data_IF_872428062077
#
_entry.id   IF_872428062077
#
_cell.length_a   1.000
_cell.length_b   1.000
_cell.length_c   1.000
_cell.angle_alpha   90.00
_cell.angle_beta   90.00
_cell.angle_gamma   90.00
#
_symmetry.space_group_name_H-M   'P 1'
#
loop_
_entity.id
_entity.type
_entity.pdbx_description
1 polymer ?
#
# COMPACT_ATOMS: atom_id res chain seq x y z
N UNK A 1 -26.45 -51.05 -12.40
CA UNK A 1 -25.55 -49.27 -13.21
C UNK A 1 -25.67 -47.88 -12.01
N UNK A 2 -24.82 -48.08 -11.27
CA UNK A 2 -24.68 -46.87 -9.88
C UNK A 2 -23.90 -45.87 -10.29
N UNK A 3 -24.16 -44.51 -11.16
CA UNK A 3 -22.86 -43.55 -11.31
C UNK A 3 -23.17 -42.74 -10.06
N UNK A 4 -21.70 -43.30 -9.21
CA UNK A 4 -21.20 -42.17 -8.29
C UNK A 4 -20.59 -41.01 -8.88
N UNK A 5 -21.55 -39.81 -8.68
CA UNK A 5 -21.16 -38.46 -9.15
C UNK A 5 -20.09 -38.05 -7.86
N UNK A 6 -18.71 -37.75 -8.76
CA UNK A 6 -17.64 -37.41 -7.65
C UNK A 6 -18.00 -35.50 -8.24
N UNK A 7 -18.42 -35.19 -6.62
CA UNK A 7 -18.61 -33.83 -6.18
C UNK A 7 -17.24 -33.51 -6.46
N UNK A 8 -16.85 -32.66 -7.62
CA UNK A 8 -15.35 -31.91 -7.65
C UNK A 8 -15.32 -30.81 -6.70
N UNK A 9 -14.76 -31.41 -5.38
CA UNK A 9 -14.44 -30.33 -4.20
C UNK A 9 -13.41 -29.54 -4.95
N UNK A 10 -13.74 -28.22 -5.68
CA UNK A 10 -13.06 -26.87 -5.72
C UNK A 10 -12.16 -26.46 -4.29
N UNK A 11 -11.53 -26.99 -4.31
CA UNK A 11 -10.30 -26.40 -3.44
C UNK A 11 -9.66 -24.97 -3.83
N UNK A 12 -10.85 -24.38 -3.17
CA UNK A 12 -9.91 -22.30 -3.85
C UNK A 12 -9.88 -22.48 -2.11
N UNK A 13 -8.39 -21.95 -2.44
CA UNK A 13 -7.29 -22.33 -1.22
C UNK A 13 -8.16 -20.84 -1.00
N UNK A 14 -8.73 -21.10 0.40
CA UNK A 14 -9.02 -19.64 0.90
C UNK A 14 -7.57 -19.15 1.70
N UNK A 15 -7.80 -17.70 1.24
CA UNK A 15 -6.49 -16.75 1.71
C UNK A 15 -6.77 -16.47 2.79
N UNK A 16 -5.58 -17.37 3.91
CA UNK A 16 -5.67 -17.82 5.30
C UNK A 16 -5.28 -16.40 6.22
N UNK A 17 -4.84 -15.22 5.55
CA UNK A 17 -4.45 -13.62 5.43
C UNK A 17 -5.89 -12.94 5.64
N UNK A 18 -6.83 -13.56 4.77
CA UNK A 18 -8.24 -12.54 4.78
C UNK A 18 -8.96 -11.95 5.70
N UNK A 19 -8.98 -12.86 7.18
CA UNK A 19 -9.47 -12.46 8.38
C UNK A 19 -8.81 -11.52 9.25
N UNK A 20 -7.43 -12.17 9.25
CA UNK A 20 -6.38 -10.76 10.12
C UNK A 20 -6.30 -9.64 9.77
N UNK A 21 -6.52 -9.55 7.72
CA UNK A 21 -6.33 -8.69 7.45
C UNK A 21 -7.15 -7.56 7.59
N UNK A 22 -8.62 -7.65 6.72
CA UNK A 22 -10.09 -6.92 7.59
C UNK A 22 -9.48 -7.01 8.90
N UNK A 23 -9.75 -7.90 9.92
CA UNK A 23 -9.79 -7.56 11.64
C UNK A 23 -8.86 -6.61 11.70
N UNK A 24 -7.44 -6.43 11.29
CA UNK A 24 -6.46 -5.42 11.72
C UNK A 24 -7.12 -4.06 11.08
N UNK A 25 -7.46 -3.87 9.66
CA UNK A 25 -8.37 -2.79 9.56
C UNK A 25 -8.91 -2.09 10.36
N UNK A 26 -10.53 -2.92 10.67
CA UNK A 26 -11.25 -2.72 11.44
C UNK A 26 -10.89 -2.51 12.69
N UNK A 27 -9.70 -2.83 13.39
CA UNK A 27 -8.97 -2.78 14.58
C UNK A 27 -8.62 -1.37 14.77
N UNK A 28 -7.82 -0.98 13.64
CA UNK A 28 -6.77 0.23 13.03
C UNK A 28 -7.71 1.22 13.35
N UNK A 29 -9.35 1.28 12.48
CA UNK A 29 -10.36 2.11 12.49
C UNK A 29 -11.15 2.15 13.98
N UNK A 30 -10.88 1.34 14.88
CA UNK A 30 -11.33 1.26 16.36
C UNK A 30 -10.55 2.11 17.15
N UNK A 31 -9.48 2.71 16.64
CA UNK A 31 -8.42 3.07 17.40
C UNK A 31 -8.74 4.99 18.19
N UNK A 32 -9.05 4.97 17.05
CA UNK A 32 -9.70 6.78 17.33
C UNK A 32 -10.72 7.00 18.02
N UNK A 33 -11.64 6.54 17.56
CA UNK A 33 -12.76 6.15 18.39
C UNK A 33 -12.87 6.00 19.70
N UNK A 34 -11.93 4.45 19.93
CA UNK A 34 -11.41 4.37 21.36
C UNK A 34 -11.09 5.53 22.27
N UNK A 35 -10.24 5.93 21.46
CA UNK A 35 -9.25 6.60 22.12
C UNK A 35 -10.51 9.02 23.07
N UNK A 36 -10.82 8.43 21.83
CA UNK A 36 -11.91 9.89 21.75
C UNK A 36 -13.35 9.44 22.65
N UNK A 37 -13.32 8.05 23.26
CA UNK A 37 -14.30 8.25 24.35
C UNK A 37 -13.33 7.84 25.63
N UNK A 38 -12.56 7.03 25.81
CA UNK A 38 -11.67 6.38 26.79
C UNK A 38 -10.44 7.90 27.52
N UNK A 39 -9.72 8.68 26.47
CA UNK A 39 -9.03 9.86 26.63
C UNK A 39 -9.33 11.01 25.93
N UNK A 40 -10.37 11.17 26.27
CA UNK A 40 -11.00 12.63 25.73
C UNK A 40 -9.58 13.76 26.27
N UNK A 41 -8.62 14.03 26.34
CA UNK A 41 -7.77 15.15 26.95
C UNK A 41 -7.09 14.76 26.14
N UNK A 42 -6.10 13.89 25.52
CA UNK A 42 -5.58 13.45 24.08
C UNK A 42 -5.78 14.45 23.47
N UNK A 43 -7.01 15.03 22.57
CA UNK A 43 -7.17 15.79 21.90
C UNK A 43 -7.47 15.25 20.27
N UNK A 44 -8.03 13.98 20.50
CA UNK A 44 -8.09 13.36 19.16
C UNK A 44 -9.49 13.10 18.93
N UNK A 45 -9.84 14.24 17.55
CA UNK A 45 -11.37 14.69 17.42
C UNK A 45 -11.87 14.48 16.05
N UNK A 46 -12.01 13.36 15.48
CA UNK A 46 -12.71 12.82 14.63
C UNK A 46 -13.96 13.38 14.25
N UNK A 47 -14.22 13.89 12.81
CA UNK A 47 -15.21 13.53 12.67
C UNK A 47 -15.95 12.14 12.10
N UNK A 48 -17.25 12.43 11.57
CA UNK A 48 -18.15 11.37 10.37
C UNK A 48 -17.00 10.81 9.44
N UNK A 49 -16.48 12.32 8.57
CA UNK A 49 -16.23 11.87 7.22
C UNK A 49 -14.71 11.60 7.64
N UNK A 50 -13.73 12.15 8.43
CA UNK A 50 -12.68 11.21 8.97
C UNK A 50 -12.45 10.01 9.06
N UNK A 51 -13.84 9.26 9.63
CA UNK A 51 -14.17 7.77 9.82
C UNK A 51 -14.52 6.91 8.30
N UNK A 52 -14.81 8.43 7.65
CA UNK A 52 -15.53 7.73 6.21
C UNK A 52 -14.04 7.35 4.97
N UNK A 53 -13.75 8.38 5.53
CA UNK A 53 -12.03 8.86 4.70
C UNK A 53 -11.20 7.10 4.70
N UNK A 54 -10.79 7.16 5.84
CA UNK A 54 -9.98 6.25 6.78
C UNK A 54 -10.32 4.93 6.22
N UNK A 55 -11.82 4.78 6.94
CA UNK A 55 -12.30 2.90 6.62
C UNK A 55 -12.09 2.93 4.59
N UNK A 56 -12.68 3.52 3.88
CA UNK A 56 -12.32 3.68 2.64
C UNK A 56 -11.53 3.13 2.38
N UNK A 57 -10.23 4.14 2.79
CA UNK A 57 -9.00 3.82 2.33
C UNK A 57 -8.39 2.46 2.93
N UNK A 58 -8.70 1.88 3.94
CA UNK A 58 -8.30 0.87 4.61
C UNK A 58 -8.80 -0.10 4.07
N UNK A 59 -10.78 -0.35 3.20
CA UNK A 59 -11.09 -1.11 2.92
C UNK A 59 -10.26 -1.44 1.36
N UNK A 60 -9.80 -0.11 0.80
CA UNK A 60 -9.35 0.14 -0.66
C UNK A 60 -8.09 -1.23 -0.26
N UNK A 61 -7.27 -0.67 0.77
CA UNK A 61 -6.06 -1.27 0.39
C UNK A 61 -6.45 -2.74 0.96
N UNK A 62 -7.30 -3.52 1.45
CA UNK A 62 -7.56 -5.02 1.73
C UNK A 62 -7.91 -5.36 0.77
N UNK A 63 -9.23 -4.61 -0.26
CA UNK A 63 -9.23 -4.93 -1.29
C UNK A 63 -8.14 -5.03 -2.19
N UNK A 64 -7.22 -3.82 -2.54
CA UNK A 64 -6.01 -4.69 -3.53
C UNK A 64 -5.05 -5.52 -2.66
N UNK A 65 -4.93 -5.56 -1.56
CA UNK A 65 -4.29 -6.68 -0.92
C UNK A 65 -4.53 -8.18 -1.12
N UNK A 66 -6.53 -8.28 -0.95
CA UNK A 66 -6.56 -9.82 -1.58
C UNK A 66 -6.65 -9.84 -3.16
N UNK A 67 -6.79 -9.04 -4.03
CA UNK A 67 -6.64 -8.75 -5.43
C UNK A 67 -5.18 -9.67 -5.75
N UNK A 68 -3.94 -8.72 -5.08
CA UNK A 68 -1.97 -9.62 -5.42
C UNK A 68 -2.36 -10.63 -4.34
N UNK A 69 -3.16 -11.54 -3.42
CA UNK A 69 -3.16 -12.36 -3.22
C UNK A 69 -3.96 -13.29 -3.94
N UNK A 70 -4.55 -12.91 -5.02
CA UNK A 70 -5.35 -14.00 -5.90
C UNK A 70 -4.14 -13.95 -7.14
N UNK A 71 -3.25 -13.04 -7.58
CA UNK A 71 -3.28 -12.87 -8.87
C UNK A 71 -1.62 -13.78 -8.32
N UNK A 72 -1.17 -13.49 -7.41
CA UNK A 72 0.38 -14.67 -7.21
C UNK A 72 0.16 -15.63 -6.31
N UNK A 73 0.92 -16.47 -6.42
CA UNK A 73 0.85 -18.02 -5.05
C UNK A 73 2.18 -17.76 -4.81
N UNK A 74 3.15 -17.12 -5.17
CA UNK A 74 4.23 -17.18 -4.77
C UNK A 74 4.52 -16.30 -3.34
N UNK A 75 4.70 -17.00 -2.14
CA UNK A 75 4.85 -15.86 -0.70
C UNK A 75 5.48 -14.58 -1.11
N UNK A 76 6.76 -14.72 -2.17
CA UNK A 76 7.93 -13.50 -1.86
C UNK A 76 6.71 -11.80 -3.10
N UNK A 77 5.70 -12.88 -3.86
CA UNK A 77 4.76 -12.13 -4.37
C UNK A 77 3.52 -11.47 -3.81
N UNK A 78 3.41 -12.01 -3.06
CA UNK A 78 2.52 -11.47 -1.88
C UNK A 78 2.23 -10.55 -0.76
N UNK A 79 3.70 -11.03 -0.87
CA UNK A 79 4.09 -9.98 0.34
C UNK A 79 5.02 -8.50 0.06
N UNK A 80 5.30 -8.79 -1.20
CA UNK A 80 6.15 -7.64 -2.42
C UNK A 80 4.67 -6.50 -2.56
N UNK A 81 3.37 -7.37 -2.88
CA UNK A 81 1.80 -6.63 -3.15
C UNK A 81 1.49 -5.94 -2.23
N UNK A 82 1.33 -6.86 -1.09
CA UNK A 82 0.86 -6.23 0.38
C UNK A 82 1.94 -5.00 1.24
N UNK A 83 3.12 -5.22 0.64
CA UNK A 83 3.98 -4.48 1.11
C UNK A 83 3.97 -2.87 0.34
N UNK A 84 3.93 -2.96 -1.18
CA UNK A 84 3.11 -2.25 -2.20
C UNK A 84 2.07 -1.23 -1.62
N UNK A 85 1.12 -2.08 -1.43
CA UNK A 85 -0.66 -1.40 -0.78
C UNK A 85 -0.63 -0.85 0.54
N UNK A 86 0.55 -1.37 1.42
CA UNK A 86 0.88 -0.60 2.62
C UNK A 86 1.96 0.76 2.64
N UNK A 87 2.27 0.69 1.93
CA UNK A 87 3.37 2.21 1.10
C UNK A 87 2.68 3.34 0.78
N UNK A 88 1.68 2.52 -0.64
CA UNK A 88 0.57 3.36 -0.81
C UNK A 88 -0.56 3.91 -0.08
N UNK A 89 -1.00 3.25 0.65
CA UNK A 89 -1.89 3.38 1.91
C UNK A 89 -1.18 4.42 3.19
N UNK A 90 0.04 4.50 3.01
CA UNK A 90 0.72 5.06 4.52
C UNK A 90 1.06 6.81 3.78
N UNK A 91 1.30 6.49 2.37
CA UNK A 91 1.48 7.67 1.26
C UNK A 91 0.28 8.52 1.39
N UNK A 92 -0.76 8.27 0.94
CA UNK A 92 -2.27 8.75 1.12
C UNK A 92 -2.71 9.09 2.33
N UNK A 93 -2.24 8.25 3.69
CA UNK A 93 -2.76 8.68 5.07
C UNK A 93 -2.31 9.65 5.45
N UNK A 94 -0.70 9.59 5.56
CA UNK A 94 0.63 10.69 6.36
C UNK A 94 -0.15 12.13 4.99
N UNK A 95 -0.25 11.99 3.93
CA UNK A 95 -0.21 13.44 3.37
C UNK A 95 -1.81 13.92 3.81
N UNK A 96 -2.80 13.05 3.99
CA UNK A 96 -3.73 13.76 4.63
C UNK A 96 -3.96 14.31 5.91
N UNK A 97 -3.43 13.58 7.06
CA UNK A 97 -3.17 13.51 8.21
C UNK A 97 -2.08 14.89 9.06
N UNK A 98 -1.41 14.80 8.30
CA UNK A 98 -0.21 15.81 8.60
C UNK A 98 0.46 16.22 7.18
N UNK A 99 0.58 16.05 5.88
CA UNK A 99 1.49 16.59 5.36
C UNK A 99 2.86 15.62 5.41
N UNK A 100 3.24 15.32 4.11
CA UNK A 100 4.43 14.23 3.70
C UNK A 100 5.49 16.13 3.73
N UNK A 101 5.58 16.78 3.23
CA UNK A 101 6.01 18.18 2.61
C UNK A 101 5.26 19.21 3.15
N UNK A 102 5.80 20.04 4.53
CA UNK A 102 5.19 20.95 4.71
C UNK A 102 4.36 20.51 5.74
N UNK A 103 2.91 21.20 6.01
CA UNK A 103 1.63 21.52 6.40
C UNK A 103 0.90 20.25 5.14
N UNK A 104 -0.63 20.03 5.99
CA UNK A 104 -1.48 19.13 5.02
C UNK A 104 -1.98 19.96 3.78
N UNK A 105 -1.71 21.09 3.96
CA UNK A 105 -2.54 22.28 3.12
C UNK A 105 -1.18 22.66 2.13
N UNK A 106 0.26 22.23 2.16
CA UNK A 106 0.99 22.83 1.40
C UNK A 106 0.33 21.68 -0.24
N UNK A 107 0.64 23.39 -1.26
CA UNK A 107 0.94 21.95 -2.77
C UNK A 107 2.09 21.12 -2.82
N UNK A 108 2.87 21.43 -2.71
CA UNK A 108 3.67 20.30 -2.51
C UNK A 108 3.19 18.88 -2.47
N UNK A 109 2.61 18.76 -1.56
CA UNK A 109 1.91 17.51 -1.11
C UNK A 109 1.24 16.60 -2.11
N UNK A 110 0.84 17.57 -3.22
CA UNK A 110 0.06 16.98 -4.63
C UNK A 110 1.24 16.17 -5.66
N UNK A 111 2.14 16.42 -5.20
CA UNK A 111 3.07 15.54 -6.26
C UNK A 111 3.20 14.27 -5.74
N UNK A 112 2.73 13.85 -4.47
CA UNK A 112 2.28 12.29 -4.68
C UNK A 112 1.83 11.73 -4.93
N UNK A 113 0.80 12.41 -5.04
CA UNK A 113 -0.46 11.87 -6.07
C UNK A 113 0.29 11.07 -7.56
N UNK A 114 1.45 11.80 -7.97
CA UNK A 114 1.90 11.42 -9.39
C UNK A 114 2.43 9.97 -9.04
N UNK A 115 3.32 10.16 -7.80
CA UNK A 115 4.01 8.99 -7.13
C UNK A 115 3.02 7.88 -7.23
N UNK A 116 1.78 7.77 -6.77
CA UNK A 116 0.84 7.32 -6.71
C UNK A 116 0.33 6.46 -8.05
N UNK A 117 0.11 7.63 -8.74
CA UNK A 117 -0.32 7.51 -9.95
C UNK A 117 0.71 6.59 -11.10
N UNK A 118 2.21 6.95 -10.69
CA UNK A 118 3.48 6.02 -11.31
C UNK A 118 3.08 4.50 -11.18
N UNK A 119 3.08 4.63 -9.62
CA UNK A 119 2.79 3.06 -9.32
C UNK A 119 1.75 2.46 -9.56
N UNK A 120 0.36 2.75 -9.79
CA UNK A 120 -0.75 2.57 -10.24
C UNK A 120 -0.30 1.93 -11.72
N UNK A 121 0.22 2.68 -12.59
CA UNK A 121 -0.27 2.80 -13.86
C UNK A 121 0.52 1.75 -14.78
N UNK A 122 2.16 1.99 -13.97
CA UNK A 122 3.08 0.61 -13.98
C UNK A 122 2.69 -0.41 -13.96
N UNK A 123 1.64 -0.50 -12.31
CA UNK A 123 1.50 -1.79 -12.09
C UNK A 123 0.62 -2.53 -12.97
N UNK A 124 -0.32 -2.10 -13.62
CA UNK A 124 -1.43 -1.56 -14.67
C UNK A 124 -0.82 -2.08 -16.00
N UNK A 125 0.30 -1.61 -16.34
CA UNK A 125 0.88 -2.06 -17.96
C UNK A 125 1.88 -3.35 -17.59
N UNK A 126 2.33 -3.67 -16.58
CA UNK A 126 3.27 -4.76 -16.27
C UNK A 126 2.09 -5.97 -16.19
N UNK A 127 1.02 -5.93 -15.98
CA UNK A 127 -0.37 -6.68 -15.98
C UNK A 127 0.24 -7.33 -14.71
N UNK A 128 0.44 -7.12 -13.77
CA UNK A 128 0.95 -7.45 -12.77
C UNK A 128 1.78 -8.55 -12.60
N UNK A 129 2.54 -9.09 -13.56
CA UNK A 129 3.31 -9.83 -13.95
C UNK A 129 4.89 -9.54 -12.85
N UNK A 130 5.23 -10.86 -12.30
CA UNK A 130 6.74 -10.47 -10.97
C UNK A 130 7.64 -9.21 -11.63
N UNK A 131 8.31 -9.66 -13.01
CA UNK A 131 9.08 -8.86 -13.94
C UNK A 131 8.70 -7.39 -13.83
N UNK A 132 7.56 -7.14 -14.46
CA UNK A 132 6.82 -5.56 -14.69
C UNK A 132 6.42 -5.09 -13.42
N UNK A 133 6.10 -5.81 -12.20
CA UNK A 133 5.82 -5.34 -10.89
C UNK A 133 7.26 -4.99 -10.02
N UNK A 134 8.27 -5.73 -10.32
CA UNK A 134 9.82 -5.20 -9.55
C UNK A 134 10.31 -4.04 -10.26
N UNK A 135 10.22 -3.69 -11.63
CA UNK A 135 10.14 -2.59 -12.60
C UNK A 135 9.54 -1.28 -12.08
N UNK A 136 7.96 -1.68 -12.35
CA UNK A 136 7.14 -0.70 -11.30
C UNK A 136 7.55 0.10 -9.97
N UNK A 137 7.91 -0.70 -9.18
CA UNK A 137 8.31 -0.60 -7.67
C UNK A 137 9.15 0.53 -7.58
N UNK A 138 10.30 -0.05 -8.22
CA UNK A 138 11.41 0.69 -8.58
C UNK A 138 11.36 2.01 -9.14
N UNK A 139 10.77 2.37 -10.25
CA UNK A 139 10.15 3.48 -10.84
C UNK A 139 9.17 4.48 -9.68
N UNK A 140 8.89 3.85 -8.72
CA UNK A 140 7.41 4.72 -7.71
C UNK A 140 8.90 5.08 -6.56
N UNK A 141 9.81 4.32 -6.85
CA UNK A 141 10.91 4.63 -5.72
C UNK A 141 11.84 5.78 -5.55
N UNK A 142 11.94 5.61 -6.84
CA UNK A 142 12.89 6.63 -7.73
C UNK A 142 12.02 7.96 -8.04
N UNK A 143 10.98 7.78 -8.41
CA UNK A 143 9.71 9.49 -8.28
C UNK A 143 9.71 10.12 -7.07
N UNK A 144 8.93 9.08 -5.71
CA UNK A 144 9.46 9.59 -4.48
C UNK A 144 10.31 10.15 -3.94
N UNK A 145 11.95 9.77 -4.60
CA UNK A 145 12.99 10.91 -4.46
C UNK A 145 13.26 11.79 -5.05
N UNK A 146 12.32 12.00 -6.61
CA UNK A 146 12.63 12.66 -6.94
C UNK A 146 11.79 13.98 -6.97
N UNK A 147 10.69 13.89 -6.07
CA UNK A 147 9.97 14.64 -5.28
C UNK A 147 10.29 15.28 -4.08
N UNK A 148 11.48 14.15 -3.56
CA UNK A 148 12.42 15.12 -2.67
C UNK A 148 13.18 15.88 -3.16
N UNK A 149 13.99 15.34 -4.04
CA UNK A 149 14.88 16.26 -5.04
C UNK A 149 14.32 17.81 -5.07
N UNK A 150 13.58 17.62 -5.95
CA UNK A 150 12.43 18.83 -6.18
C UNK A 150 12.23 19.57 -5.24
N UNK A 151 12.13 19.19 -4.21
CA UNK A 151 11.68 20.04 -2.91
C UNK A 151 12.81 20.25 -2.49
N UNK A 152 13.79 19.35 -2.09
CA UNK A 152 15.02 20.24 -1.80
C UNK A 152 15.26 21.28 -2.49
N UNK A 153 15.30 21.34 -4.15
CA UNK A 153 15.43 22.41 -4.64
C UNK A 153 14.69 23.81 -5.02
N UNK A 154 13.65 23.50 -4.43
CA UNK A 154 12.50 24.63 -4.02
C UNK A 154 12.89 25.66 -3.06
N UNK A 155 13.50 24.67 -2.15
CA UNK A 155 13.62 24.85 -0.79
C UNK A 155 12.57 25.41 0.46
N UNK A 156 12.28 25.81 1.29
CA UNK A 156 11.33 25.99 2.33
C UNK A 156 11.20 25.00 3.12
N UNK A 157 11.52 23.44 2.76
CA UNK A 157 11.35 22.48 3.87
C UNK A 157 11.88 22.30 4.90
N UNK A 158 12.13 21.81 5.84
CA UNK A 158 13.00 21.39 6.84
C UNK A 158 13.23 19.98 6.63
N UNK A 159 14.67 20.01 6.67
CA UNK A 159 15.58 19.14 6.53
C UNK A 159 14.95 17.60 7.17
N UNK A 160 14.61 17.56 8.00
CA UNK A 160 14.03 15.90 8.85
C UNK A 160 12.64 16.05 8.17
N UNK A 161 11.63 16.25 7.25
CA UNK A 161 10.35 16.45 6.34
C UNK A 161 11.18 15.64 5.22
N UNK A 162 12.03 16.34 4.87
CA UNK A 162 12.84 15.39 3.44
C UNK A 162 13.44 14.34 3.37
N UNK A 163 14.04 13.86 4.86
CA UNK A 163 14.30 13.23 4.94
C UNK A 163 13.24 11.49 5.61
N UNK A 164 12.39 12.22 6.42
CA UNK A 164 11.22 11.17 6.33
C UNK A 164 11.08 10.94 5.51
N UNK A 165 10.43 12.33 4.32
CA UNK A 165 9.45 11.70 2.95
C UNK A 165 10.65 10.88 1.95
N UNK A 166 11.91 10.93 2.24
CA UNK A 166 12.66 10.42 1.10
C UNK A 166 13.16 8.50 2.18
N UNK A 167 12.60 8.84 3.28
CA UNK A 167 12.42 7.00 3.98
C UNK A 167 11.45 6.22 3.22
N UNK A 168 10.54 6.78 2.70
CA UNK A 168 8.87 6.45 2.22
C UNK A 168 9.29 5.73 0.70
N UNK A 169 10.51 5.59 0.63
CA UNK A 169 11.30 5.38 -0.90
C UNK A 169 11.50 3.98 -0.23
N UNK A 170 11.94 3.61 0.56
CA UNK A 170 12.25 2.10 1.17
C UNK A 170 11.14 0.78 1.08
N UNK A 171 9.99 1.22 1.61
CA UNK A 171 8.70 0.25 1.14
C UNK A 171 8.58 -0.21 -0.31
N UNK A 172 8.85 0.92 -0.80
CA UNK A 172 9.04 0.65 -2.31
C UNK A 172 9.98 0.04 -3.18
N UNK A 173 11.18 0.08 -2.55
CA UNK A 173 12.06 -0.65 -3.39
C UNK A 173 12.34 -2.13 -2.45
N UNK A 174 12.16 -2.38 -1.11
CA UNK A 174 11.45 -3.89 -0.42
C UNK A 174 10.74 -4.25 -1.38
N UNK A 175 9.29 -3.94 -1.50
CA UNK A 175 8.36 -4.23 -2.80
C UNK A 175 9.19 -5.00 -3.98
N UNK A 176 9.86 -3.75 -4.69
CA UNK A 176 10.52 -4.28 -5.91
C UNK A 176 11.06 -5.50 -5.89
N UNK A 177 12.16 -5.43 -4.67
CA UNK A 177 13.18 -6.58 -3.90
C UNK A 177 12.17 -7.70 -3.92
N UNK A 178 11.04 -7.67 -3.57
CA UNK A 178 10.12 -9.11 -3.17
C UNK A 178 9.79 -9.53 -4.54
N UNK A 179 9.18 -8.97 -5.09
CA UNK A 179 9.06 -9.05 -6.90
C UNK A 179 9.94 -9.69 -7.74
N UNK A 180 11.06 -9.54 -7.14
CA UNK A 180 12.24 -9.72 -8.02
C UNK A 180 12.76 -11.14 -7.83
N UNK A 181 12.92 -11.61 -6.52
CA UNK A 181 12.57 -13.26 -5.72
C UNK A 181 11.86 -13.97 -5.58
N UNK A 182 10.47 -13.34 -6.07
CA UNK A 182 9.30 -14.03 -7.11
C UNK A 182 9.35 -14.31 -7.95
N UNK A 183 10.34 -13.88 -8.96
CA UNK A 183 10.69 -14.24 -10.77
C UNK A 183 11.10 -14.89 -10.36
N UNK A 184 12.71 -14.67 -9.71
CA UNK A 184 13.39 -16.09 -9.29
C UNK A 184 13.07 -17.22 -9.30
N UNK A 185 11.85 -17.52 -8.61
CA UNK A 185 11.32 -18.57 -7.53
C UNK A 185 10.44 -19.21 -9.08
N UNK A 186 9.66 -18.65 -10.14
CA UNK A 186 9.49 -19.41 -11.45
C UNK A 186 10.36 -20.07 -11.99
N UNK A 187 9.47 -21.79 -12.26
CA UNK A 187 10.37 -22.16 -13.10
C UNK A 187 10.56 -21.36 -14.79
N UNK A 188 11.81 -21.75 -14.97
CA UNK A 188 12.26 -21.17 -16.76
C UNK A 188 10.90 -22.50 -17.66
N UNK A 189 10.08 -21.29 -17.79
CA UNK A 189 9.02 -22.21 -19.03
C UNK A 189 7.63 -21.83 -19.35
N UNK A 190 7.37 -20.74 -18.27
CA UNK A 190 5.96 -20.33 -18.38
C UNK A 190 5.82 -18.61 -18.92
#
# INVERSE_FOLDING_TARGET
>A
MTGTMVAARGNGHANRLRPPVWGGAAGLLLVPAAAMRLLPDIGVDWSGMDFAVIGALLAGACGLYELGARLGRARAYRAGFGLAVLAGFLTVWVNLAVGMLGDEGDPANLLFLGVLAIAALCSALARFKPAGMAKAMFATAASQLLVVGIASALGGFAARDLALTACFALPWLLAGALFRVAMRAMPAGE
#
